data_IF_026182043838
#
_entry.id   IF_026182043838
#
_cell.length_a   1.000
_cell.length_b   1.000
_cell.length_c   1.000
_cell.angle_alpha   90.00
_cell.angle_beta   90.00
_cell.angle_gamma   90.00
#
_symmetry.space_group_name_H-M   'P 1'
#
loop_
_entity.id
_entity.type
_entity.pdbx_description
1 polymer ?
#
# COMPACT_ATOMS: atom_id res chain seq x y z
N UNK A 1 6.74 -18.49 -10.83
CA UNK A 1 7.60 -17.89 -11.57
C UNK A 1 6.86 -16.03 -11.25
N UNK A 2 8.00 -15.75 -10.79
CA UNK A 2 7.58 -14.39 -10.46
C UNK A 2 8.11 -13.54 -12.10
N UNK A 3 6.14 -12.54 -11.83
CA UNK A 3 6.73 -11.73 -13.53
C UNK A 3 6.69 -10.14 -12.20
N UNK A 4 6.22 -9.76 -11.40
CA UNK A 4 5.90 -8.58 -10.46
C UNK A 4 6.54 -8.54 -9.32
N UNK A 5 8.02 -8.52 -9.09
CA UNK A 5 9.23 -8.49 -8.41
C UNK A 5 9.86 -7.57 -8.58
N UNK A 6 10.00 -6.55 -7.45
CA UNK A 6 11.21 -5.03 -7.28
C UNK A 6 11.59 -5.27 -5.90
N UNK A 7 13.10 -5.35 -6.26
CA UNK A 7 14.03 -5.40 -4.88
C UNK A 7 13.80 -3.79 -4.24
N UNK A 8 14.47 -4.06 -3.32
CA UNK A 8 15.26 -2.91 -2.24
C UNK A 8 15.27 -1.44 -2.88
N UNK A 9 16.45 -2.14 -4.25
CA UNK A 9 17.03 -0.47 -4.93
C UNK A 9 16.15 0.08 -5.84
N UNK A 10 15.05 -0.88 -6.26
CA UNK A 10 14.06 0.10 -7.04
C UNK A 10 13.00 0.27 -6.28
N UNK A 11 12.41 -0.11 -4.75
CA UNK A 11 11.76 0.27 -4.29
C UNK A 11 11.59 1.60 -3.50
N UNK A 12 13.00 1.73 -3.23
CA UNK A 12 13.28 2.90 -2.18
C UNK A 12 13.30 4.66 -2.85
N UNK A 13 14.25 3.94 -4.14
CA UNK A 13 13.75 5.15 -5.51
C UNK A 13 12.55 5.64 -5.21
N UNK A 14 12.11 6.69 -4.99
CA UNK A 14 10.94 7.53 -5.10
C UNK A 14 10.55 7.95 -6.80
N UNK A 15 11.58 8.50 -7.19
CA UNK A 15 11.82 9.03 -8.66
C UNK A 15 11.24 7.68 -9.73
N UNK A 16 11.46 6.72 -9.45
CA UNK A 16 11.28 5.69 -10.12
C UNK A 16 9.83 4.72 -9.55
N UNK A 17 9.88 4.58 -8.57
CA UNK A 17 8.90 4.03 -7.77
C UNK A 17 7.40 4.82 -7.34
N UNK A 18 7.13 6.06 -7.21
CA UNK A 18 5.96 6.74 -7.29
C UNK A 18 4.94 6.93 -8.30
N UNK A 19 5.69 6.49 -9.69
CA UNK A 19 5.07 6.84 -10.97
C UNK A 19 4.53 5.21 -10.99
N UNK A 20 4.54 4.47 -10.65
CA UNK A 20 3.94 3.30 -10.59
C UNK A 20 3.10 2.59 -9.48
N UNK A 21 1.86 2.62 -9.99
CA UNK A 21 0.91 2.14 -9.30
C UNK A 21 0.07 1.04 -9.66
N UNK A 22 -0.77 0.51 -8.43
CA UNK A 22 -1.37 -0.46 -8.40
C UNK A 22 -2.57 -0.42 -8.36
N UNK A 23 -3.33 -1.13 -9.25
CA UNK A 23 -4.56 -1.55 -9.23
C UNK A 23 -5.21 -2.84 -9.05
N UNK A 24 -6.23 -2.67 -7.82
CA UNK A 24 -7.06 -4.12 -7.94
C UNK A 24 -8.56 -3.75 -8.01
N UNK A 25 -9.17 -4.62 -8.72
CA UNK A 25 -11.21 -4.35 -8.72
C UNK A 25 -11.68 -5.25 -7.94
N UNK A 26 -13.13 -4.76 -7.84
CA UNK A 26 -13.88 -6.69 -6.91
C UNK A 26 -14.82 -6.82 -8.05
N UNK A 27 -14.91 -6.17 -9.37
CA UNK A 27 -16.03 -6.95 -10.30
C UNK A 27 -17.19 -6.27 -10.30
N UNK A 28 -17.59 -5.35 -9.61
CA UNK A 28 -18.79 -4.46 -8.84
C UNK A 28 -18.65 -3.51 -8.69
N UNK A 29 -17.47 -2.26 -8.96
CA UNK A 29 -17.08 -1.27 -9.14
C UNK A 29 -16.38 -0.53 -8.00
N UNK A 30 -16.27 -1.15 -7.44
CA UNK A 30 -15.12 -0.77 -6.36
C UNK A 30 -14.28 -1.28 -6.60
N UNK A 31 -12.84 -0.35 -5.68
CA UNK A 31 -11.69 -0.53 -6.29
C UNK A 31 -10.43 -0.07 -5.29
N UNK A 32 -9.05 -1.00 -5.60
CA UNK A 32 -8.41 -0.12 -4.23
C UNK A 32 -6.95 0.21 -5.72
N UNK A 33 -6.58 1.18 -5.20
CA UNK A 33 -5.59 2.15 -6.16
C UNK A 33 -5.00 2.84 -5.43
N UNK A 34 -3.50 2.72 -5.36
CA UNK A 34 -2.43 3.27 -5.20
C UNK A 34 -0.96 3.24 -5.65
N UNK A 35 0.22 4.27 -5.25
CA UNK A 35 1.64 3.56 -6.25
C UNK A 35 1.90 2.22 -4.84
N UNK A 36 2.80 1.57 -5.42
CA UNK A 36 3.69 0.20 -5.55
C UNK A 36 4.47 0.56 -3.72
N UNK A 37 4.24 2.01 -3.41
CA UNK A 37 5.10 2.37 -2.50
C UNK A 37 4.18 2.43 -0.95
N UNK A 38 3.07 2.19 -1.30
CA UNK A 38 1.43 2.70 -0.66
C UNK A 38 1.30 4.48 -0.27
N UNK A 39 2.04 4.71 -1.32
CA UNK A 39 1.65 6.82 -1.16
C UNK A 39 0.15 6.97 -1.55
N UNK A 40 -0.18 7.56 -1.43
CA UNK A 40 -1.01 7.87 -2.23
C UNK A 40 -0.91 9.64 -2.68
N UNK A 41 -0.96 9.35 -4.21
CA UNK A 41 0.02 10.71 -4.81
C UNK A 41 -1.27 11.32 -6.08
N UNK A 42 -2.48 10.45 -6.02
CA UNK A 42 -3.63 10.79 -6.32
C UNK A 42 -5.04 11.07 -6.27
N UNK A 43 -5.79 11.62 -6.56
CA UNK A 43 -7.33 11.94 -6.23
C UNK A 43 -7.43 10.71 -5.93
N UNK A 44 -7.85 9.74 -6.87
CA UNK A 44 -8.63 8.72 -6.99
C UNK A 44 -7.83 7.41 -6.27
N UNK A 45 -7.07 8.14 -5.70
CA UNK A 45 -5.90 6.81 -4.69
C UNK A 45 -6.89 6.37 -3.23
N UNK A 46 -6.60 5.20 -2.98
CA UNK A 46 -7.63 5.14 -1.75
C UNK A 46 -7.34 3.19 -1.33
N UNK A 47 -7.54 3.34 -0.53
CA UNK A 47 -6.82 1.20 -0.17
C UNK A 47 -8.70 0.56 -0.31
N UNK A 48 -9.68 1.65 0.35
CA UNK A 48 -11.16 1.49 -0.44
C UNK A 48 -11.98 2.34 -0.83
N UNK A 49 -12.37 2.10 -2.33
CA UNK A 49 -12.96 2.73 -2.85
C UNK A 49 -13.98 2.41 -3.44
N UNK A 50 -15.59 2.87 -3.09
CA UNK A 50 -16.48 2.34 -3.40
C UNK A 50 -17.40 3.16 -4.02
N UNK A 51 -18.42 2.57 -5.63
CA UNK A 51 -20.16 3.69 -5.59
C UNK A 51 -20.78 3.59 -4.05
N UNK A 52 -21.39 4.47 -4.22
CA UNK A 52 -22.41 4.59 -3.36
C UNK A 52 -23.38 5.18 -4.14
N UNK A 53 -24.25 4.26 -5.15
CA UNK A 53 -25.24 5.36 -5.93
C UNK A 53 -26.79 5.35 -5.12
N UNK A 54 -26.76 5.27 -3.90
CA UNK A 54 -27.46 6.19 -3.05
C UNK A 54 -27.27 7.20 -2.53
N UNK A 55 -25.70 7.66 -2.99
CA UNK A 55 -25.50 9.40 -2.53
C UNK A 55 -25.25 9.88 -3.96
N UNK A 56 -24.74 9.47 -4.87
CA UNK A 56 -24.54 10.17 -5.95
C UNK A 56 -23.58 9.23 -7.15
N UNK A 57 -23.57 9.56 -8.11
CA UNK A 57 -23.00 8.76 -9.49
C UNK A 57 -21.26 8.58 -8.82
N UNK A 58 -20.75 9.29 -7.48
CA UNK A 58 -19.23 9.17 -7.76
C UNK A 58 -18.83 8.10 -6.78
N UNK A 59 -17.59 7.61 -7.07
CA UNK A 59 -17.25 6.79 -6.28
C UNK A 59 -16.47 7.42 -4.92
N UNK A 60 -16.86 6.56 -3.70
CA UNK A 60 -16.49 7.63 -2.48
C UNK A 60 -15.04 6.69 -1.97
N UNK A 61 -14.34 7.57 -1.52
CA UNK A 61 -12.83 6.57 -0.56
C UNK A 61 -13.17 6.56 0.95
N UNK A 62 -13.84 5.04 1.08
CA UNK A 62 -13.71 4.86 2.31
C UNK A 62 -12.86 4.24 3.74
N UNK A 63 -11.80 4.42 3.13
CA UNK A 63 -10.70 4.21 3.70
C UNK A 63 -9.26 4.87 2.60
N UNK A 64 -8.59 5.59 2.78
CA UNK A 64 -7.62 6.37 2.29
C UNK A 64 -6.08 5.34 2.26
N UNK A 65 -6.25 4.88 3.86
CA UNK A 65 -4.61 4.63 3.93
C UNK A 65 -4.73 3.76 5.32
N UNK A 66 -3.67 2.74 5.48
CA UNK A 66 -3.27 2.11 6.43
C UNK A 66 -2.03 2.02 6.52
N UNK A 67 -1.31 2.68 7.70
CA UNK A 67 0.24 2.60 8.49
C UNK A 67 0.16 1.74 9.32
N UNK A 68 1.42 0.56 9.50
CA UNK A 68 1.58 -0.11 10.11
C UNK A 68 3.02 0.56 10.98
N UNK A 69 3.15 0.44 12.37
CA UNK A 69 4.15 0.89 13.48
C UNK A 69 4.98 -0.46 13.90
N UNK A 70 5.92 -0.71 13.72
CA UNK A 70 6.75 -1.52 14.67
C UNK A 70 7.61 -1.47 15.42
N UNK A 71 7.24 -1.39 16.61
CA UNK A 71 8.03 -0.93 17.80
C UNK A 71 9.02 -2.31 17.91
N UNK A 72 9.76 -1.75 18.26
CA UNK A 72 10.96 -2.70 18.86
C UNK A 72 12.10 -2.18 19.50
N UNK A 73 12.29 -2.73 21.31
CA UNK A 73 13.18 -2.08 21.87
C UNK A 73 12.83 -0.57 22.51
N UNK A 74 11.43 -0.51 22.50
CA UNK A 74 11.06 1.28 22.74
C UNK A 74 11.48 2.20 21.73
N UNK A 75 11.63 1.72 20.37
CA UNK A 75 12.14 2.19 19.27
C UNK A 75 10.32 2.27 18.20
N UNK A 76 10.05 3.33 17.87
CA UNK A 76 9.04 2.76 17.07
C UNK A 76 9.56 3.65 15.70
N UNK A 77 9.02 2.61 14.92
CA UNK A 77 9.81 2.86 12.93
C UNK A 77 7.92 2.46 12.45
N UNK A 78 7.41 3.84 11.80
CA UNK A 78 6.46 3.90 10.94
C UNK A 78 6.54 3.59 9.40
N UNK A 79 5.95 2.60 9.17
CA UNK A 79 6.02 2.39 7.82
C UNK A 79 5.39 3.12 7.06
N UNK A 80 4.98 3.69 7.16
CA UNK A 80 4.05 4.77 6.17
C UNK A 80 4.49 5.74 4.94
N UNK A 81 4.03 6.17 4.10
CA UNK A 81 4.02 7.42 3.09
C UNK A 81 3.42 8.32 2.83
N UNK A 82 3.72 9.73 3.28
CA UNK A 82 3.01 10.50 2.41
C UNK A 82 2.74 11.46 2.11
N UNK A 83 2.95 11.70 0.69
CA UNK A 83 3.13 13.04 0.23
C UNK A 83 2.28 14.28 0.25
N UNK A 84 2.78 15.13 0.88
CA UNK A 84 2.28 16.67 1.46
C UNK A 84 2.57 17.76 0.70
N UNK A 85 2.28 19.33 0.54
CA UNK A 85 2.05 19.91 0.07
C UNK A 85 3.95 19.93 0.32
N UNK A 86 4.50 20.78 -1.31
CA UNK A 86 5.44 20.96 -1.72
C UNK A 86 6.59 19.98 -2.24
N UNK A 87 6.08 19.03 -2.08
CA UNK A 87 6.93 17.54 -2.19
C UNK A 87 7.37 16.99 -1.51
N UNK A 88 6.96 17.47 -0.29
CA UNK A 88 7.20 17.03 1.12
C UNK A 88 6.89 15.62 1.09
N UNK A 89 7.48 14.66 2.14
CA UNK A 89 7.38 12.91 2.34
C UNK A 89 7.50 12.98 3.77
N UNK A 90 6.35 12.20 4.50
CA UNK A 90 6.48 11.92 5.75
C UNK A 90 5.61 10.87 5.96
N UNK A 91 5.82 10.17 7.29
CA UNK A 91 7.42 9.62 7.66
C UNK A 91 7.68 8.65 6.16
N UNK A 92 9.02 8.34 6.24
CA UNK A 92 9.64 7.82 5.00
C UNK A 92 10.03 6.25 5.59
N UNK A 93 8.53 5.66 5.88
CA UNK A 93 8.60 4.45 5.62
C UNK A 93 9.09 3.24 4.49
N UNK A 94 8.87 4.06 3.07
CA UNK A 94 9.77 2.96 1.92
C UNK A 94 10.88 2.89 2.28
N UNK A 95 11.80 3.41 3.15
CA UNK A 95 12.94 2.49 3.33
C UNK A 95 13.45 1.76 4.01
N UNK A 96 12.45 1.15 4.52
CA UNK A 96 12.06 -0.10 5.10
C UNK A 96 11.61 -1.26 4.19
N UNK A 97 11.43 -0.91 3.06
CA UNK A 97 10.64 -1.83 2.11
C UNK A 97 12.06 -2.83 1.50
N UNK A 98 11.81 -3.87 1.57
CA UNK A 98 13.07 -4.80 1.16
C UNK A 98 12.58 -5.18 -0.18
N UNK A 99 11.25 -5.79 -0.98
CA UNK A 99 11.14 -6.36 -1.63
C UNK A 99 9.27 -5.76 -1.96
N UNK A 100 9.00 -5.88 -2.92
CA UNK A 100 7.74 -5.58 -3.54
C UNK A 100 7.28 -6.66 -4.83
N UNK A 101 6.10 -7.72 -4.40
CA UNK A 101 5.92 -8.35 -5.64
C UNK A 101 4.02 -8.54 -5.78
N UNK A 102 3.89 -9.00 -7.12
CA UNK A 102 2.26 -9.14 -7.47
C UNK A 102 2.44 -10.32 -7.74
N UNK A 103 2.45 -11.53 -7.65
CA UNK A 103 2.48 -12.84 -8.07
C UNK A 103 0.77 -12.53 -8.26
N UNK A 104 0.25 -13.28 -7.23
CA UNK A 104 -1.62 -13.41 -6.88
C UNK A 104 -2.15 -12.34 -6.25
N UNK A 105 -1.76 -11.19 -5.01
CA UNK A 105 -1.77 -10.43 -4.35
C UNK A 105 -0.77 -9.41 -4.44
N UNK A 106 -1.08 -7.85 -4.40
CA UNK A 106 0.05 -7.09 -3.85
C UNK A 106 0.75 -7.87 -2.59
N UNK A 107 2.16 -7.83 -2.59
CA UNK A 107 2.70 -8.15 -1.52
C UNK A 107 3.79 -7.36 -0.85
N UNK A 108 3.96 -6.59 0.06
CA UNK A 108 5.43 -5.74 0.30
C UNK A 108 5.90 -6.33 1.59
N UNK A 109 7.34 -6.39 1.43
CA UNK A 109 8.75 -6.99 2.91
C UNK A 109 8.77 -6.06 2.98
N UNK A 110 8.95 -5.36 4.46
CA UNK A 110 9.71 -4.74 5.08
C UNK A 110 10.28 -5.14 6.36
N UNK A 111 11.77 -4.61 5.92
CA UNK A 111 12.81 -5.04 7.02
C UNK A 111 12.89 -3.96 7.63
N UNK A 112 13.08 -4.01 9.28
CA UNK A 112 13.34 -3.20 10.68
C UNK A 112 14.12 -3.70 11.44
N UNK A 113 15.32 -3.58 11.85
CA UNK A 113 16.19 -4.21 12.69
C UNK A 113 16.39 -5.78 12.29
N UNK A 114 16.09 -6.94 13.38
CA UNK A 114 15.25 -7.88 13.26
C UNK A 114 14.39 -8.49 12.85
N UNK A 115 13.61 -7.44 12.91
CA UNK A 115 11.88 -7.88 12.24
C UNK A 115 11.88 -7.73 11.01
N UNK A 116 11.36 -8.32 10.36
CA UNK A 116 10.65 -8.81 9.37
C UNK A 116 9.13 -8.87 9.02
N UNK A 117 8.58 -7.86 8.39
CA UNK A 117 7.01 -7.48 8.50
C UNK A 117 6.81 -7.96 6.67
N UNK A 118 6.02 -8.56 6.74
CA UNK A 118 5.06 -8.71 5.27
C UNK A 118 3.58 -8.49 4.95
N UNK A 119 3.69 -7.75 4.86
CA UNK A 119 2.17 -6.51 4.14
C UNK A 119 1.16 -7.34 2.37
N UNK A 120 0.32 -8.30 2.83
CA UNK A 120 -0.44 -8.44 1.70
C UNK A 120 -1.67 -7.95 1.69
N UNK A 121 -2.37 -7.23 0.34
CA UNK A 121 -3.87 -6.83 0.41
C UNK A 121 -4.64 -7.92 -0.53
N UNK A 122 -5.47 -8.45 0.22
CA UNK A 122 -6.55 -8.86 -0.95
C UNK A 122 -7.67 -8.31 -1.09
N UNK A 123 -8.11 -8.18 -2.12
CA UNK A 123 -9.65 -7.31 -2.60
C UNK A 123 -10.53 -8.26 -2.82
N UNK A 124 -11.44 -8.58 -2.30
CA UNK A 124 -12.71 -9.74 -2.22
C UNK A 124 -13.40 -9.16 -3.60
N UNK A 125 -13.72 -10.42 -4.06
CA UNK A 125 -14.30 -10.24 -5.03
C UNK A 125 -15.86 -10.56 -5.23
N UNK A 126 -16.64 -8.98 -5.74
CA UNK A 126 -17.81 -8.68 -5.75
C UNK A 126 -18.32 -8.47 -4.44
N UNK A 127 -17.51 -7.78 -3.28
CA UNK A 127 -17.83 -7.73 -2.29
C UNK A 127 -16.73 -6.27 -1.69
N UNK A 128 -17.25 -5.02 -1.05
CA UNK A 128 -16.71 -3.95 -0.84
C UNK A 128 -16.27 -4.08 0.60
N UNK A 129 -14.94 -5.17 0.27
CA UNK A 129 -14.45 -5.18 1.30
C UNK A 129 -12.83 -5.87 1.17
N UNK A 130 -12.01 -5.28 1.70
CA UNK A 130 -10.53 -5.64 1.46
C UNK A 130 -9.80 -5.95 2.85
N UNK A 131 -9.13 -7.46 2.85
CA UNK A 131 -8.14 -7.92 4.08
C UNK A 131 -7.07 -7.63 3.76
N UNK A 132 -6.19 -6.81 4.90
CA UNK A 132 -4.86 -6.82 4.96
C UNK A 132 -4.59 -7.83 6.00
N UNK A 133 -3.12 -8.72 5.50
CA UNK A 133 -2.56 -9.87 5.93
C UNK A 133 -1.68 -9.02 6.64
N UNK A 134 -1.08 -8.57 8.02
CA UNK A 134 0.41 -8.33 8.21
C UNK A 134 0.99 -9.76 9.38
N UNK A 135 2.15 -10.24 8.55
CA UNK A 135 3.00 -11.40 9.37
C UNK A 135 4.07 -10.82 9.68
N UNK A 136 4.59 -11.24 11.10
CA UNK A 136 5.84 -10.60 11.35
C UNK A 136 6.92 -11.74 11.62
N UNK A 137 7.72 -11.65 11.25
CA UNK A 137 8.63 -12.90 11.34
C UNK A 137 10.13 -12.33 11.99
N UNK A 138 10.68 -12.72 13.24
CA UNK A 138 11.65 -12.25 14.42
C UNK A 138 13.04 -13.19 13.91
#
# INVERSE_FOLDING_TARGET
>A
MSYLKFDKNLMINLEWSLPKEMLRTNKSGAYHCTTIVDCNTRKQHGLLVIPIPELDKDNHVMLSSLDETVIQHGAAFNLGLHKYRGDCFSPNGHKYIREFNCESVPQTMYRVGGVIMTKEKVFISHENRILILSLIHI
#
